data_IF_186180760379
#
_entry.id   IF_186180760379
#
_cell.length_a   1.000
_cell.length_b   1.000
_cell.length_c   1.000
_cell.angle_alpha   90.00
_cell.angle_beta   90.00
_cell.angle_gamma   90.00
#
_symmetry.space_group_name_H-M   'P 1'
#
loop_
_entity.id
_entity.type
_entity.pdbx_description
1 polymer ?
#
# COMPACT_ATOMS: atom_id res chain seq x y z
N UNK A 1 -35.91 7.52 -22.57
CA UNK A 1 -35.45 6.07 -22.68
C UNK A 1 -34.72 6.03 -21.66
N UNK A 2 -35.45 5.67 -21.00
CA UNK A 2 -35.10 5.16 -19.06
C UNK A 2 -34.21 3.91 -19.53
N UNK A 3 -32.95 4.29 -18.53
CA UNK A 3 -31.78 3.32 -18.34
C UNK A 3 -32.17 2.29 -18.04
N UNK A 4 -31.63 0.97 -18.44
CA UNK A 4 -32.22 -0.29 -17.50
C UNK A 4 -31.33 -0.27 -16.34
N UNK A 5 -32.83 -0.14 -14.99
CA UNK A 5 -32.20 -0.32 -13.67
C UNK A 5 -31.15 -1.58 -13.91
N UNK A 6 -29.79 -1.23 -12.90
CA UNK A 6 -29.21 -2.57 -12.83
C UNK A 6 -29.67 -2.87 -11.74
N UNK A 7 -29.87 -4.52 -11.97
CA UNK A 7 -30.49 -5.25 -10.57
C UNK A 7 -29.76 -5.42 -9.61
N UNK A 8 -29.86 -5.47 -8.50
CA UNK A 8 -29.38 -5.87 -7.03
C UNK A 8 -28.12 -6.72 -7.22
N UNK A 9 -28.57 -8.00 -8.15
CA UNK A 9 -27.42 -9.21 -8.26
C UNK A 9 -26.06 -8.36 -8.85
N UNK A 10 -25.92 -8.10 -9.83
CA UNK A 10 -25.01 -7.15 -10.74
C UNK A 10 -24.30 -5.85 -9.34
N UNK A 11 -25.03 -5.30 -9.04
CA UNK A 11 -24.67 -4.26 -7.84
C UNK A 11 -23.92 -4.92 -6.84
N UNK A 12 -24.55 -6.49 -5.76
CA UNK A 12 -23.65 -6.68 -5.15
C UNK A 12 -22.31 -7.49 -6.01
N UNK A 13 -22.53 -7.92 -6.67
CA UNK A 13 -20.99 -8.65 -7.72
C UNK A 13 -20.06 -7.48 -7.73
N UNK A 14 -20.40 -6.18 -8.14
CA UNK A 14 -19.14 -5.18 -8.42
C UNK A 14 -19.16 -4.49 -6.85
N UNK A 15 -19.70 -4.65 -6.23
CA UNK A 15 -19.66 -4.32 -4.82
C UNK A 15 -18.34 -5.37 -4.22
N UNK A 16 -18.09 -6.67 -4.63
CA UNK A 16 -17.26 -7.95 -4.09
C UNK A 16 -16.32 -7.49 -5.00
N UNK A 17 -16.51 -7.44 -6.24
CA UNK A 17 -15.21 -7.29 -7.12
C UNK A 17 -14.63 -5.68 -6.40
N UNK A 18 -15.09 -4.66 -6.20
CA UNK A 18 -14.20 -3.30 -5.92
C UNK A 18 -13.84 -3.56 -4.22
N UNK A 19 -14.23 -4.42 -3.31
CA UNK A 19 -13.60 -4.80 -1.93
C UNK A 19 -13.22 -5.58 -1.93
N UNK A 20 -12.64 -6.53 -3.02
CA UNK A 20 -11.71 -7.73 -3.35
C UNK A 20 -10.54 -6.95 -3.77
N UNK A 21 -11.01 -6.24 -4.48
CA UNK A 21 -9.80 -5.68 -5.44
C UNK A 21 -9.04 -4.54 -4.66
N UNK A 22 -9.96 -3.92 -4.80
CA UNK A 22 -8.81 -2.51 -3.36
C UNK A 22 -7.95 -3.13 -2.11
N UNK A 23 -8.71 -4.28 -1.32
CA UNK A 23 -8.33 -4.51 -0.63
C UNK A 23 -7.20 -5.51 -1.03
N UNK A 24 -7.25 -6.46 -1.76
CA UNK A 24 -5.92 -6.89 -2.17
C UNK A 24 -4.68 -6.39 -2.61
N UNK A 25 -4.92 -5.39 -3.49
CA UNK A 25 -4.38 -3.81 -3.75
C UNK A 25 -3.38 -2.78 -2.72
N UNK A 26 -4.29 -2.73 -1.58
CA UNK A 26 -3.70 -2.22 -0.54
C UNK A 26 -3.11 -2.89 0.39
N UNK A 27 -3.48 -4.14 0.66
CA UNK A 27 -2.90 -4.65 1.47
C UNK A 27 -1.70 -5.56 1.65
N UNK A 28 -2.03 -6.56 0.05
CA UNK A 28 -0.92 -7.35 -0.25
C UNK A 28 -0.11 -6.56 -1.24
N UNK A 29 -0.42 -6.51 -2.58
CA UNK A 29 0.27 -5.88 -3.84
C UNK A 29 1.35 -5.00 -3.58
N UNK A 30 0.67 -3.69 -2.53
CA UNK A 30 1.82 -2.64 -2.51
C UNK A 30 2.49 -2.90 -1.41
N UNK A 31 2.28 -3.50 -0.42
CA UNK A 31 3.53 -3.89 0.72
C UNK A 31 4.43 -4.98 0.24
N UNK A 32 3.80 -5.80 -1.07
CA UNK A 32 4.96 -6.48 -1.58
C UNK A 32 5.96 -6.30 -2.37
N UNK A 33 5.66 -4.83 -3.42
CA UNK A 33 6.51 -4.22 -3.92
C UNK A 33 7.40 -3.73 -3.41
N UNK A 34 7.69 -3.00 -1.61
CA UNK A 34 8.17 -2.33 -1.05
C UNK A 34 9.12 -3.94 -0.25
N UNK A 35 8.40 -4.61 -0.32
CA UNK A 35 9.47 -5.96 -0.04
C UNK A 35 10.40 -6.63 -0.57
N UNK A 36 9.94 -6.35 -1.99
CA UNK A 36 10.61 -6.91 -3.19
C UNK A 36 12.04 -5.97 -3.05
N UNK A 37 11.72 -4.47 -2.66
CA UNK A 37 12.93 -3.59 -2.72
C UNK A 37 13.53 -3.66 -1.28
N UNK A 38 13.13 -4.33 -0.46
CA UNK A 38 14.08 -4.09 0.42
C UNK A 38 14.78 -5.39 0.48
N UNK A 39 14.20 -6.78 -0.08
CA UNK A 39 15.33 -7.96 0.18
C UNK A 39 15.72 -8.71 -1.00
N UNK A 40 15.68 -7.96 -2.53
CA UNK A 40 15.99 -8.52 -3.50
C UNK A 40 17.07 -7.39 -3.91
N UNK A 41 18.30 -7.10 -3.76
CA UNK A 41 19.55 -6.43 -4.01
C UNK A 41 19.44 -6.71 -5.63
N UNK A 42 18.58 -6.75 -5.91
CA UNK A 42 18.75 -6.87 -7.95
C UNK A 42 19.01 -5.75 -8.93
N UNK A 43 20.10 -6.10 -9.86
CA UNK A 43 20.31 -4.87 -10.46
C UNK A 43 18.85 -3.91 -10.86
N UNK A 44 18.95 -2.45 -11.01
CA UNK A 44 17.51 -1.45 -10.88
C UNK A 44 16.35 -2.10 -10.84
N UNK A 45 16.66 -2.66 -9.17
CA UNK A 45 15.94 -2.50 -7.73
C UNK A 45 14.02 -1.58 -8.18
N UNK A 46 15.18 0.36 -8.16
CA UNK A 46 14.43 0.86 -8.44
C UNK A 46 13.45 1.21 -9.48
N UNK A 47 13.46 -0.02 -10.64
CA UNK A 47 12.62 0.75 -11.78
C UNK A 47 11.58 -0.98 -11.73
N UNK A 48 12.03 -1.71 -11.27
CA UNK A 48 11.40 -3.14 -10.79
C UNK A 48 10.35 -2.22 -9.24
N UNK A 49 10.11 -2.10 -8.38
CA UNK A 49 9.98 -0.88 -7.94
C UNK A 49 8.65 -0.32 -8.45
N UNK A 50 8.91 0.35 -9.41
CA UNK A 50 8.18 1.65 -10.03
C UNK A 50 7.46 0.57 -10.84
N UNK A 51 7.79 -0.52 -11.65
CA UNK A 51 6.68 -1.00 -12.39
C UNK A 51 5.64 -1.82 -11.39
N UNK A 52 5.94 -2.25 -10.21
CA UNK A 52 5.28 -3.14 -9.53
C UNK A 52 3.97 -1.87 -9.29
N UNK A 53 4.31 -0.88 -8.43
CA UNK A 53 3.84 0.07 -7.96
C UNK A 53 2.71 0.22 -8.94
N UNK A 54 3.80 0.57 -10.31
CA UNK A 54 2.53 0.85 -11.37
C UNK A 54 1.53 0.21 -11.92
N UNK A 55 1.57 -1.56 -11.37
CA UNK A 55 0.24 -2.06 -12.01
C UNK A 55 -0.24 -2.20 -10.40
N UNK A 56 -0.35 -1.67 -9.68
CA UNK A 56 -0.63 -1.30 -8.36
C UNK A 56 -1.66 -0.41 -8.64
N UNK A 57 -1.28 0.82 -9.02
CA UNK A 57 -1.95 2.24 -9.21
C UNK A 57 -3.01 1.59 -10.38
N UNK A 58 -2.56 0.78 -11.27
CA UNK A 58 -3.84 -0.01 -12.09
C UNK A 58 -5.10 -0.45 -11.73
N UNK A 59 -4.64 -0.87 -10.84
CA UNK A 59 -5.36 -2.03 -10.51
C UNK A 59 -6.59 -1.26 -9.01
N UNK A 60 -5.46 0.10 -8.32
CA UNK A 60 -6.56 0.67 -7.32
C UNK A 60 -7.23 1.79 -8.00
N UNK A 61 -6.86 2.15 -9.18
CA UNK A 61 -7.70 3.16 -10.28
C UNK A 61 -9.08 2.09 -10.70
N UNK A 62 -9.18 0.73 -11.16
CA UNK A 62 -10.37 0.05 -11.50
C UNK A 62 -10.85 0.02 -10.40
N UNK A 63 -10.55 -0.49 -9.09
CA UNK A 63 -11.26 -0.50 -7.88
C UNK A 63 -12.03 0.83 -7.81
N UNK A 64 -11.16 1.60 -7.33
CA UNK A 64 -11.37 3.44 -7.23
C UNK A 64 -12.77 3.07 -8.21
N UNK A 65 -12.85 3.19 -9.20
CA UNK A 65 -13.98 3.27 -10.70
C UNK A 65 -14.98 2.37 -10.63
N UNK A 66 -14.91 0.84 -9.84
CA UNK A 66 -15.77 0.40 -8.88
C UNK A 66 -16.75 1.20 -8.13
N UNK A 67 -15.76 1.44 -7.21
CA UNK A 67 -16.41 2.21 -5.64
C UNK A 67 -17.25 3.64 -6.40
N UNK A 68 -16.75 4.28 -7.24
CA UNK A 68 -17.14 5.53 -8.00
C UNK A 68 -18.64 5.45 -8.24
N UNK A 69 -18.44 4.25 -9.49
CA UNK A 69 -20.17 3.65 -9.82
C UNK A 69 -20.96 3.01 -8.67
N UNK A 70 -20.62 2.76 -7.82
CA UNK A 70 -21.31 1.65 -7.03
C UNK A 70 -21.51 3.24 -6.18
N UNK A 71 -21.46 4.42 -6.12
CA UNK A 71 -21.52 5.57 -4.72
C UNK A 71 -22.44 6.41 -6.13
N UNK A 72 -22.51 6.27 -7.19
CA UNK A 72 -23.42 6.83 -8.43
C UNK A 72 -25.28 5.92 -8.50
N UNK A 73 -25.04 4.56 -8.25
CA UNK A 73 -25.86 4.04 -8.17
C UNK A 73 -26.69 3.83 -6.61
N UNK A 74 -26.02 3.65 -5.96
CA UNK A 74 -26.63 3.61 -4.72
C UNK A 74 -26.96 4.59 -4.19
N UNK A 75 -28.09 5.00 -3.86
CA UNK A 75 -28.62 6.26 -3.09
C UNK A 75 -27.52 6.83 -1.50
N UNK A 76 -27.90 7.91 -1.06
CA UNK A 76 -27.20 8.10 -0.37
C UNK A 76 -25.32 7.88 0.41
N UNK A 77 -24.75 6.99 -0.70
CA UNK A 77 -23.34 6.35 -0.35
C UNK A 77 -22.38 7.75 -0.53
N UNK A 78 -22.72 8.37 -1.19
CA UNK A 78 -21.53 9.34 -2.38
C UNK A 78 -20.89 10.17 -0.80
N UNK A 79 -21.91 10.85 0.30
CA UNK A 79 -21.12 11.19 1.33
C UNK A 79 -20.51 10.13 2.60
N UNK A 80 -20.61 8.97 2.29
CA UNK A 80 -19.65 8.21 3.48
C UNK A 80 -18.36 8.19 3.32
N UNK A 81 -17.85 8.12 5.27
CA UNK A 81 -17.10 8.26 5.27
C UNK A 81 -15.69 7.32 4.66
N UNK A 82 -16.17 6.67 4.38
CA UNK A 82 -15.14 5.31 3.55
C UNK A 82 -14.98 5.97 2.07
N UNK A 83 -16.16 6.41 1.59
CA UNK A 83 -15.78 6.65 0.14
C UNK A 83 -15.57 8.27 -0.08
N UNK A 84 -15.41 9.00 0.92
CA UNK A 84 -14.49 10.41 0.96
C UNK A 84 -12.76 9.98 1.28
N UNK A 85 -12.37 8.76 2.23
CA UNK A 85 -11.82 8.92 2.49
C UNK A 85 -10.64 8.27 0.99
N UNK A 86 -11.64 6.86 0.99
CA UNK A 86 -11.10 6.30 -0.42
C UNK A 86 -10.54 7.31 -1.06
N UNK A 87 -11.44 8.59 -1.83
CA UNK A 87 -11.45 9.21 -2.68
C UNK A 87 -9.59 10.02 -2.52
N UNK A 88 -9.65 10.10 -1.19
CA UNK A 88 -8.24 10.87 -0.80
C UNK A 88 -6.70 10.22 -0.93
N UNK A 89 -7.37 9.08 -0.33
CA UNK A 89 -6.09 8.05 -0.35
C UNK A 89 -6.11 7.84 -1.66
N UNK A 90 -7.23 7.64 -2.85
CA UNK A 90 -6.74 7.29 -4.18
C UNK A 90 -5.83 8.37 -4.97
N UNK A 91 -6.34 9.41 -4.51
CA UNK A 91 -5.60 11.09 -5.14
C UNK A 91 -3.99 10.97 -4.45
N UNK A 92 -4.16 10.76 -3.22
CA UNK A 92 -2.61 10.81 -2.54
C UNK A 92 -1.69 9.49 -3.06
N UNK A 93 -2.41 8.23 -3.22
CA UNK A 93 -1.19 7.45 -3.88
C UNK A 93 -1.33 7.21 -5.44
N UNK A 94 -1.75 8.32 -6.50
CA UNK A 94 -1.52 8.72 -7.84
C UNK A 94 -0.22 10.25 -7.88
N UNK A 95 -0.41 10.97 -6.55
CA UNK A 95 0.50 11.80 -6.08
C UNK A 95 2.15 11.47 -5.88
N UNK A 96 2.16 9.73 -5.28
CA UNK A 96 3.42 9.17 -4.89
C UNK A 96 4.56 9.11 -5.76
N UNK A 97 4.06 7.90 -6.83
CA UNK A 97 5.10 7.94 -7.82
C UNK A 97 5.90 9.49 -8.57
N UNK A 98 5.27 10.55 -8.79
CA UNK A 98 6.36 11.62 -8.81
C UNK A 98 6.71 11.90 -7.75
N UNK A 99 6.16 12.16 -6.73
CA UNK A 99 7.23 12.29 -5.02
C UNK A 99 8.32 11.49 -5.51
N UNK A 100 8.49 10.14 -5.43
CA UNK A 100 8.92 8.99 -6.15
C UNK A 100 10.06 9.19 -6.82
N UNK A 101 10.10 9.45 -8.02
CA UNK A 101 10.66 9.74 -9.13
C UNK A 101 11.51 11.05 -8.87
N UNK A 102 10.93 12.40 -8.25
CA UNK A 102 11.59 13.74 -8.27
C UNK A 102 12.87 13.27 -7.28
N UNK A 103 12.33 12.58 -6.06
CA UNK A 103 13.06 12.50 -5.21
C UNK A 103 14.41 11.68 -5.75
N UNK A 104 14.26 10.51 -6.75
CA UNK A 104 15.16 9.77 -7.07
C UNK A 104 16.03 10.55 -7.92
N UNK A 105 15.71 11.17 -8.74
CA UNK A 105 16.09 12.19 -9.71
C UNK A 105 17.45 12.98 -8.95
N UNK A 106 16.76 13.56 -7.69
CA UNK A 106 17.17 14.55 -6.73
C UNK A 106 18.68 13.87 -6.16
N UNK A 107 18.36 12.62 -5.21
CA UNK A 107 19.66 11.76 -5.16
C UNK A 107 20.64 11.24 -5.84
N UNK A 108 20.21 11.09 -6.55
CA UNK A 108 20.92 10.92 -7.95
C UNK A 108 22.07 11.79 -7.95
N UNK A 109 21.46 12.80 -8.48
CA UNK A 109 21.87 14.35 -8.73
C UNK A 109 22.66 15.24 -7.88
N UNK A 110 22.18 14.94 -6.50
CA UNK A 110 22.80 15.32 -5.27
C UNK A 110 23.62 14.89 -4.20
N UNK A 111 23.37 13.57 -3.90
CA UNK A 111 23.72 12.68 -3.13
C UNK A 111 23.27 12.90 -1.71
N UNK A 112 22.13 13.94 -1.45
CA UNK A 112 21.54 13.76 -0.19
C UNK A 112 20.14 13.60 -0.02
N UNK A 113 19.76 13.36 0.97
CA UNK A 113 18.67 12.88 1.25
C UNK A 113 17.56 14.52 1.14
N UNK A 114 17.01 14.46 0.18
CA UNK A 114 15.69 15.79 0.12
C UNK A 114 14.69 15.28 1.22
N UNK A 115 13.94 16.60 1.76
CA UNK A 115 12.13 16.18 2.37
C UNK A 115 11.35 15.36 1.52
N UNK A 116 11.67 15.48 0.17
CA UNK A 116 10.63 14.77 -0.64
C UNK A 116 11.06 13.29 -0.69
N UNK A 117 12.24 12.97 -0.31
CA UNK A 117 12.53 11.34 0.23
C UNK A 117 11.72 10.75 1.63
N UNK A 118 11.17 11.93 2.83
CA UNK A 118 10.75 11.67 3.73
C UNK A 118 9.43 11.63 3.38
N UNK A 119 8.77 12.66 2.81
CA UNK A 119 7.45 12.69 2.07
C UNK A 119 6.96 11.37 1.23
N UNK A 120 7.34 11.08 0.46
CA UNK A 120 7.36 9.51 -0.05
C UNK A 120 7.35 8.24 0.79
N UNK A 121 8.77 8.44 1.18
CA UNK A 121 8.72 7.31 2.50
C UNK A 121 7.90 7.01 3.37
N UNK A 122 7.21 7.98 4.50
CA UNK A 122 6.55 8.02 5.31
C UNK A 122 4.91 8.62 4.67
N UNK A 123 4.79 9.32 3.95
CA UNK A 123 3.46 9.24 3.18
C UNK A 123 3.34 7.83 2.83
N UNK A 124 4.06 7.13 1.68
CA UNK A 124 3.91 5.63 1.37
C UNK A 124 3.28 5.05 2.50
N UNK A 125 3.81 5.12 3.64
CA UNK A 125 3.66 3.70 5.17
C UNK A 125 1.95 4.52 5.61
N UNK A 126 1.79 5.68 5.69
CA UNK A 126 0.79 6.29 6.35
C UNK A 126 -0.45 5.82 5.44
N UNK A 127 -0.11 6.40 3.85
CA UNK A 127 -1.59 6.16 2.76
C UNK A 127 -1.88 3.81 3.07
N UNK A 128 -0.73 3.50 3.06
CA UNK A 128 -0.89 2.07 3.50
C UNK A 128 -1.84 1.96 4.97
N UNK A 129 -2.06 2.54 6.00
CA UNK A 129 -2.11 2.26 7.29
C UNK A 129 -3.64 2.99 6.94
N UNK A 130 -3.96 4.14 6.30
CA UNK A 130 -4.66 4.62 5.96
C UNK A 130 -5.67 3.28 5.24
N UNK A 131 -5.28 3.60 4.38
CA UNK A 131 -5.38 2.42 3.07
C UNK A 131 -6.52 0.71 3.64
N UNK A 132 -5.80 0.02 4.33
CA UNK A 132 -6.18 -0.60 5.63
C UNK A 132 -7.60 -0.47 6.04
N UNK A 133 -7.32 0.90 7.18
CA UNK A 133 -8.48 1.24 8.43
C UNK A 133 -9.85 1.37 6.56
N UNK A 134 -9.21 2.42 5.91
CA UNK A 134 -10.66 2.49 4.60
C UNK A 134 -11.17 1.34 4.16
N UNK A 135 -10.29 -0.05 4.05
CA UNK A 135 -10.68 -1.46 4.07
C UNK A 135 -12.06 -1.75 5.19
N UNK A 136 -11.62 -1.27 6.22
CA UNK A 136 -12.18 -2.28 6.74
C UNK A 136 -13.77 -1.30 7.47
N UNK A 137 -13.54 -0.27 7.19
CA UNK A 137 -14.55 1.11 7.12
C UNK A 137 -16.12 0.52 5.88
N UNK A 138 -14.95 -0.08 4.69
CA UNK A 138 -15.57 -0.52 3.37
C UNK A 138 -16.49 -2.16 3.93
N UNK A 139 -16.00 -2.63 4.46
CA UNK A 139 -16.72 -3.77 4.67
C UNK A 139 -17.53 -3.78 6.06
N UNK A 140 -17.52 -2.86 6.83
CA UNK A 140 -18.42 -2.24 7.52
C UNK A 140 -19.79 -1.77 7.05
N UNK A 141 -19.43 -0.57 5.59
CA UNK A 141 -20.44 -0.12 5.06
C UNK A 141 -21.13 -1.39 4.12
N UNK A 142 -20.53 -2.12 3.88
CA UNK A 142 -21.08 -3.47 3.01
C UNK A 142 -21.81 -4.24 4.07
N UNK A 143 -22.09 -4.06 5.00
CA UNK A 143 -22.84 -5.12 6.00
C UNK A 143 -22.89 -6.68 6.15
N UNK A 144 -21.32 -7.04 5.70
CA UNK A 144 -20.84 -8.48 5.81
C UNK A 144 -20.48 -9.13 7.19
N UNK A 145 -20.70 -10.17 7.03
CA UNK A 145 -20.44 -10.94 8.10
C UNK A 145 -19.07 -11.01 8.77
N UNK A 146 -18.75 -11.56 9.70
CA UNK A 146 -17.86 -11.71 10.62
C UNK A 146 -16.80 -12.32 9.79
N UNK A 147 -16.91 -12.98 8.24
CA UNK A 147 -16.02 -13.75 7.60
C UNK A 147 -15.15 -12.46 6.84
N UNK A 148 -15.32 -11.91 5.69
CA UNK A 148 -14.39 -11.03 5.22
C UNK A 148 -13.29 -10.23 6.22
N UNK A 149 -13.97 -10.13 7.45
CA UNK A 149 -13.43 -9.40 8.27
C UNK A 149 -12.22 -10.11 9.09
N UNK A 150 -12.66 -10.91 8.99
CA UNK A 150 -11.54 -11.82 9.69
C UNK A 150 -10.33 -12.13 8.73
N UNK A 151 -10.38 -12.99 7.60
CA UNK A 151 -9.97 -12.49 6.41
C UNK A 151 -9.01 -11.60 6.10
N UNK A 152 -9.81 -10.15 5.90
CA UNK A 152 -9.27 -8.99 5.58
C UNK A 152 -7.91 -8.43 7.29
N UNK A 153 -8.05 -8.95 8.70
CA UNK A 153 -7.64 -8.87 9.22
C UNK A 153 -6.26 -9.62 9.51
N UNK A 154 -6.48 -11.18 9.12
CA UNK A 154 -5.61 -12.04 8.89
C UNK A 154 -4.63 -11.72 8.01
N UNK A 155 -4.96 -11.59 6.89
CA UNK A 155 -3.71 -10.87 5.65
C UNK A 155 -3.08 -9.70 6.45
N UNK A 156 -4.40 -8.19 6.78
CA UNK A 156 -3.31 -7.27 7.20
C UNK A 156 -2.09 -8.25 8.12
N UNK A 157 -2.55 -8.72 9.08
CA UNK A 157 -2.16 -8.98 10.55
C UNK A 157 -0.79 -9.53 9.79
N UNK A 158 -0.63 -10.19 9.14
CA UNK A 158 0.42 -11.37 8.36
C UNK A 158 1.77 -10.29 7.80
N UNK A 159 0.63 -9.45 6.92
CA UNK A 159 1.49 -8.33 6.22
C UNK A 159 2.65 -7.44 6.92
N UNK A 160 1.71 -7.13 8.19
CA UNK A 160 2.38 -6.06 9.00
C UNK A 160 3.36 -7.03 9.84
N UNK A 161 3.41 -8.46 10.37
CA UNK A 161 4.42 -9.27 11.19
C UNK A 161 5.48 -9.28 10.15
N UNK A 162 5.16 -9.72 8.50
CA UNK A 162 6.37 -9.75 7.43
C UNK A 162 7.29 -8.34 7.84
N UNK A 163 6.35 -7.09 7.56
CA UNK A 163 7.09 -5.78 7.88
C UNK A 163 8.26 -5.50 9.00
N UNK A 164 7.64 -5.89 9.99
CA UNK A 164 8.28 -5.62 11.66
C UNK A 164 9.43 -6.73 11.53
N UNK A 165 9.41 -7.87 10.60
CA UNK A 165 10.57 -8.82 10.43
C UNK A 165 11.66 -8.42 10.04
N UNK A 166 11.10 -7.47 8.67
CA UNK A 166 12.21 -7.20 7.71
C UNK A 166 13.11 -6.19 8.41
N UNK A 167 12.19 -4.88 9.63
CA UNK A 167 13.13 -4.22 10.71
C UNK A 167 13.71 -4.94 10.94
N UNK A 168 13.27 -5.85 11.94
CA UNK A 168 14.18 -6.48 12.89
C UNK A 168 15.65 -7.39 13.04
N UNK A 169 15.14 -7.85 11.89
CA UNK A 169 16.07 -8.96 10.88
C UNK A 169 17.19 -7.98 10.33
N UNK A 170 16.80 -6.52 9.64
CA UNK A 170 17.75 -5.39 9.72
C UNK A 170 18.66 -4.67 10.58
N UNK A 171 18.21 -4.84 11.83
CA UNK A 171 19.20 -4.21 13.11
C UNK A 171 19.67 -5.38 13.63
N UNK A 172 19.35 -6.66 13.63
CA UNK A 172 20.50 -7.69 13.86
C UNK A 172 21.73 -7.58 13.44
N UNK A 173 21.34 -7.25 11.72
CA UNK A 173 22.88 -7.53 11.14
C UNK A 173 23.44 -6.30 11.28
N UNK A 174 23.13 -5.24 11.51
CA UNK A 174 23.87 -4.12 12.49
C UNK A 174 24.45 -4.27 13.78
N UNK A 175 23.98 -4.85 14.42
CA UNK A 175 24.41 -5.63 15.75
C UNK A 175 25.54 -5.99 15.30
N UNK A 176 25.30 -7.10 14.78
CA UNK A 176 25.93 -8.52 14.41
C UNK A 176 27.58 -7.61 13.42
N UNK A 177 27.46 -6.99 13.14
CA UNK A 177 28.63 -6.02 12.26
C UNK A 177 29.79 -5.21 13.27
N UNK A 178 28.67 -4.56 13.86
CA UNK A 178 29.36 -3.59 15.65
C UNK A 178 30.01 -4.59 16.29
N UNK A 179 29.92 -5.98 16.10
CA UNK A 179 30.39 -6.62 17.38
C UNK A 179 31.76 -7.31 16.57
N UNK A 180 31.23 -7.41 15.17
CA UNK A 180 32.69 -8.02 14.23
C UNK A 180 33.68 -6.91 14.36
N UNK A 181 33.42 -5.66 14.23
CA UNK A 181 34.24 -4.18 13.87
C UNK A 181 34.76 -4.24 15.34
N UNK A 182 33.74 -4.23 16.72
CA UNK A 182 35.14 -4.21 17.53
C UNK A 182 35.92 -5.40 17.58
N UNK A 183 35.40 -6.40 17.73
CA UNK A 183 36.49 -7.39 17.91
C UNK A 183 38.24 -7.64 17.02
N UNK A 184 37.64 -7.15 15.93
CA UNK A 184 39.07 -7.18 14.97
C UNK A 184 39.52 -5.65 15.45
N UNK A 185 39.04 -4.72 16.05
CA UNK A 185 40.29 -3.62 16.62
C UNK A 185 40.55 -4.32 17.94
N UNK A 186 40.11 -4.43 18.61
CA UNK A 186 40.76 -4.92 19.95
C UNK A 186 41.40 -6.14 19.40
N UNK A 187 41.29 -7.40 18.99
CA UNK A 187 41.84 -8.31 18.17
C UNK A 187 42.98 -7.92 17.74
N UNK A 188 43.74 -6.95 16.72
CA UNK A 188 44.55 -6.34 16.03
C UNK A 188 45.55 -6.19 17.19
N UNK A 189 45.53 -5.68 18.16
CA UNK A 189 46.35 -5.01 18.76
C UNK A 189 47.54 -5.73 19.75
N UNK A 190 47.80 -7.48 19.36
CA UNK A 190 48.75 -7.91 19.62
C UNK A 190 50.23 -8.24 18.49
#
# INVERSE_FOLDING_TARGET
MSIPSVSDDSLASIRKAHGVLISVTIVLWFPFGVFLLRLLKVKHTVRWHGAWQGIGLLMMLVGFGLGRYLAEEIPDRASEAHVLLGMVIAVLFLLMPILGWLHHKQFVSHGVKSWKSAVHVWGGRALLLLGVVNSFTGLKLSEEGSGPYLGLGILAGVILLAYLGTIWWKWRRVEVVEEMEMQAEFGGRK
#
